data_IF_075063934269
#
_entry.id   IF_075063934269
#
_cell.length_a   1.000
_cell.length_b   1.000
_cell.length_c   1.000
_cell.angle_alpha   90.00
_cell.angle_beta   90.00
_cell.angle_gamma   90.00
#
_symmetry.space_group_name_H-M   'P 1'
#
loop_
_entity.id
_entity.type
_entity.pdbx_description
1 polymer ?
#
# COMPACT_ATOMS: atom_id res chain seq x y z
N UNK A 1 0.63 -16.64 -9.27
CA UNK A 1 1.16 -15.70 -10.19
C UNK A 1 0.42 -15.91 -11.84
N UNK A 2 1.44 -16.72 -11.90
CA UNK A 2 1.27 -16.95 -13.31
C UNK A 2 0.06 -17.39 -14.15
N UNK A 3 -0.47 -17.86 -13.70
CA UNK A 3 -1.83 -18.43 -14.01
C UNK A 3 -2.72 -17.26 -13.59
N UNK A 4 -2.57 -16.47 -13.08
CA UNK A 4 -4.15 -15.22 -12.84
C UNK A 4 -3.41 -14.03 -13.87
N UNK A 5 -1.89 -13.77 -14.52
CA UNK A 5 -1.56 -13.28 -15.48
C UNK A 5 -2.03 -13.93 -17.15
N UNK A 6 -2.16 -15.20 -16.87
CA UNK A 6 -2.59 -16.03 -18.35
C UNK A 6 -4.37 -15.68 -18.73
N UNK A 7 -4.55 -15.67 -16.97
CA UNK A 7 -5.64 -15.29 -17.07
C UNK A 7 -6.41 -13.75 -17.86
N UNK A 8 -5.33 -12.86 -17.66
CA UNK A 8 -5.64 -11.57 -18.19
C UNK A 8 -5.24 -10.49 -16.94
N UNK A 9 -5.09 -10.84 -15.89
CA UNK A 9 -4.30 -10.06 -14.68
C UNK A 9 -3.47 -9.12 -15.05
N UNK A 10 -3.71 -7.38 -14.87
CA UNK A 10 -2.52 -6.71 -15.06
C UNK A 10 -1.98 -6.29 -13.73
N UNK A 11 -2.64 -6.40 -12.93
CA UNK A 11 -1.50 -6.03 -11.43
C UNK A 11 -2.09 -7.67 -10.48
N UNK A 12 -0.46 -8.06 -9.53
CA UNK A 12 -0.81 -8.92 -9.29
C UNK A 12 -0.35 -8.45 -7.45
N UNK A 13 -1.59 -8.60 -6.71
CA UNK A 13 -0.89 -8.21 -5.25
C UNK A 13 -0.85 -8.82 -4.21
N UNK A 14 0.63 -9.48 -3.62
CA UNK A 14 0.88 -10.24 -2.71
C UNK A 14 0.63 -9.63 -1.16
N UNK A 15 0.12 -10.09 -0.70
CA UNK A 15 -0.14 -9.93 0.71
C UNK A 15 0.67 -10.70 1.86
N UNK A 16 1.40 -10.00 2.65
CA UNK A 16 2.03 -10.72 4.00
C UNK A 16 1.80 -10.09 5.17
N UNK A 17 0.81 -10.49 6.22
CA UNK A 17 0.35 -10.24 7.49
C UNK A 17 1.26 -10.64 8.47
N UNK A 18 2.19 -11.20 8.56
CA UNK A 18 3.18 -12.22 9.20
C UNK A 18 4.31 -11.09 9.15
N UNK A 19 5.05 -10.99 8.20
CA UNK A 19 6.28 -10.42 7.67
C UNK A 19 6.65 -8.84 8.34
N UNK A 20 6.27 -8.34 9.00
CA UNK A 20 5.96 -7.09 9.46
C UNK A 20 7.60 -6.58 10.23
N UNK A 21 7.97 -5.79 10.57
CA UNK A 21 9.31 -5.11 11.35
C UNK A 21 9.09 -5.42 12.63
N UNK A 22 8.08 -5.54 13.28
CA UNK A 22 7.90 -5.27 14.52
C UNK A 22 8.08 -7.06 14.91
N UNK A 23 7.61 -7.83 14.08
CA UNK A 23 7.83 -9.16 14.47
C UNK A 23 9.33 -9.58 14.42
N UNK A 24 9.37 -9.42 12.96
CA UNK A 24 10.47 -10.12 12.59
C UNK A 24 11.94 -9.31 13.01
N UNK A 25 11.91 -8.34 13.14
CA UNK A 25 13.04 -6.76 12.53
C UNK A 25 14.10 -7.43 11.75
N UNK A 26 14.97 -6.74 11.51
CA UNK A 26 15.96 -6.36 10.31
C UNK A 26 16.50 -7.96 9.69
N UNK A 27 16.92 -8.36 10.60
CA UNK A 27 17.65 -9.38 9.98
C UNK A 27 17.01 -10.77 9.62
N UNK A 28 15.91 -10.70 10.36
CA UNK A 28 14.81 -11.92 9.92
C UNK A 28 13.95 -11.63 8.61
N UNK A 29 13.59 -9.98 8.90
CA UNK A 29 13.15 -9.69 8.01
C UNK A 29 13.52 -9.97 6.54
N UNK A 30 15.06 -9.79 6.39
CA UNK A 30 15.58 -9.83 5.60
C UNK A 30 16.01 -11.31 4.67
N UNK A 31 16.12 -12.29 5.70
CA UNK A 31 16.46 -13.63 5.34
C UNK A 31 14.96 -14.75 5.20
N UNK A 32 13.30 -14.08 5.18
CA UNK A 32 12.53 -14.84 5.45
C UNK A 32 11.58 -13.79 4.16
N UNK A 33 11.32 -12.62 5.05
CA UNK A 33 10.32 -11.62 3.89
C UNK A 33 10.79 -11.18 2.24
N UNK A 34 12.02 -10.78 2.72
CA UNK A 34 12.83 -10.36 1.14
C UNK A 34 13.00 -11.37 0.48
N UNK A 35 13.48 -12.32 0.57
CA UNK A 35 14.03 -13.48 0.66
C UNK A 35 12.97 -14.51 -0.15
N UNK A 36 11.71 -14.52 0.42
CA UNK A 36 10.85 -15.27 -0.36
C UNK A 36 10.05 -14.39 -1.37
N UNK A 37 9.38 -13.53 -0.74
CA UNK A 37 8.55 -12.23 -1.31
C UNK A 37 9.53 -12.34 -2.94
N UNK A 38 10.57 -11.92 -3.04
CA UNK A 38 11.79 -11.65 -4.35
C UNK A 38 11.42 -12.61 -5.20
N UNK A 39 11.90 -14.23 -4.52
CA UNK A 39 11.77 -15.52 -5.68
C UNK A 39 9.83 -15.37 -6.14
N UNK A 40 8.79 -15.21 -5.02
CA UNK A 40 7.58 -15.06 -5.77
C UNK A 40 7.34 -14.13 -6.98
N UNK A 41 7.85 -12.56 -6.24
CA UNK A 41 7.78 -11.58 -7.80
C UNK A 41 8.77 -11.84 -8.82
N UNK A 42 9.54 -12.52 -8.76
CA UNK A 42 10.96 -12.52 -10.05
C UNK A 42 10.21 -14.17 -11.18
N UNK A 43 9.27 -14.63 -10.11
CA UNK A 43 8.36 -16.02 -10.64
C UNK A 43 7.59 -15.72 -11.25
N UNK A 44 6.76 -14.19 -11.36
CA UNK A 44 5.51 -13.75 -11.74
C UNK A 44 5.99 -12.79 -13.07
N UNK A 45 7.46 -11.94 -12.96
CA UNK A 45 8.01 -11.39 -13.92
C UNK A 45 7.21 -11.63 -15.11
N UNK A 46 6.46 -10.79 -15.93
CA UNK A 46 6.80 -10.94 -18.04
C UNK A 46 6.99 -9.41 -18.35
N UNK A 47 7.71 -8.64 -18.04
CA UNK A 47 7.85 -7.45 -18.53
C UNK A 47 6.39 -6.84 -18.64
N UNK A 48 5.38 -7.20 -18.09
CA UNK A 48 4.09 -6.36 -18.52
C UNK A 48 3.29 -6.18 -17.45
N UNK A 49 3.03 -7.31 -16.51
CA UNK A 49 2.38 -7.24 -15.23
C UNK A 49 3.01 -6.71 -14.00
N UNK A 50 2.13 -5.69 -13.39
CA UNK A 50 2.93 -5.17 -12.39
C UNK A 50 2.36 -6.23 -10.89
N UNK A 51 3.00 -5.24 -9.91
CA UNK A 51 3.27 -5.81 -8.64
C UNK A 51 3.36 -4.95 -8.08
N UNK A 52 2.24 -5.40 -6.60
CA UNK A 52 2.52 -4.54 -5.37
C UNK A 52 2.43 -6.10 -4.44
N UNK A 53 3.60 -5.44 -2.93
CA UNK A 53 3.31 -6.19 -1.87
C UNK A 53 2.73 -5.40 -0.89
N UNK A 54 1.48 -5.86 -0.07
CA UNK A 54 1.41 -4.89 1.00
C UNK A 54 1.59 -6.02 2.55
N UNK A 55 2.29 -4.95 3.24
CA UNK A 55 2.86 -5.70 4.43
C UNK A 55 2.16 -4.75 5.81
N UNK A 56 1.61 -5.56 6.47
CA UNK A 56 0.87 -5.02 7.81
C UNK A 56 1.79 -4.63 8.75
N UNK A 57 1.36 -4.16 10.05
CA UNK A 57 2.40 -3.49 10.51
C UNK A 57 3.09 -2.46 10.61
N UNK A 58 4.00 -2.38 11.76
CA UNK A 58 5.22 -1.20 11.59
C UNK A 58 6.19 -1.49 10.66
N UNK A 59 7.03 -0.69 10.50
CA UNK A 59 7.90 -0.73 9.27
C UNK A 59 8.88 0.07 9.57
N UNK A 60 9.09 0.29 10.63
CA UNK A 60 10.04 1.74 10.80
C UNK A 60 11.72 0.86 11.07
N UNK A 61 11.78 -0.32 11.97
CA UNK A 61 13.26 -0.78 11.48
C UNK A 61 14.03 -1.81 10.66
N UNK A 62 13.20 -1.66 9.62
CA UNK A 62 13.17 -2.61 8.52
C UNK A 62 13.09 -1.66 6.50
N UNK A 63 13.00 -0.57 6.84
CA UNK A 63 12.60 0.27 5.73
C UNK A 63 14.10 -0.28 4.75
N UNK A 64 15.53 -0.49 5.21
CA UNK A 64 16.32 -0.58 4.47
C UNK A 64 15.65 -2.06 3.69
N UNK A 65 15.52 -3.06 4.10
CA UNK A 65 14.78 -4.10 3.65
C UNK A 65 13.64 -4.55 2.71
N UNK A 66 13.02 -3.68 3.10
CA UNK A 66 11.71 -3.19 1.98
C UNK A 66 12.23 -2.51 0.88
N UNK A 67 13.25 -1.77 0.98
CA UNK A 67 13.70 -1.15 -0.53
C UNK A 67 14.34 -2.52 -1.23
N UNK A 68 14.79 -3.49 -0.87
CA UNK A 68 14.90 -4.95 -1.46
C UNK A 68 14.23 -5.51 -2.00
N UNK A 69 12.78 -5.36 -1.51
CA UNK A 69 11.60 -6.09 -2.50
C UNK A 69 11.30 -5.59 -4.00
N UNK A 70 11.63 -6.53 -4.70
CA UNK A 70 11.46 -6.28 -6.39
C UNK A 70 10.22 -5.76 -7.10
N UNK A 71 9.23 -5.82 -5.64
CA UNK A 71 7.66 -4.93 -6.06
C UNK A 71 7.61 -3.94 -7.15
N UNK A 72 6.64 -3.38 -7.81
CA UNK A 72 6.64 -1.93 -8.40
C UNK A 72 5.90 -1.27 -7.57
N UNK A 73 5.31 -1.38 -7.06
CA UNK A 73 4.62 -1.04 -5.05
C UNK A 73 4.70 -1.30 -4.56
N UNK A 74 4.29 -0.41 -3.06
CA UNK A 74 4.96 -1.00 -2.08
C UNK A 74 3.44 -0.95 -0.86
N UNK A 75 2.57 -1.40 -0.59
CA UNK A 75 1.45 -0.74 0.24
C UNK A 75 1.63 -1.14 1.78
N UNK A 76 1.18 -0.27 2.50
CA UNK A 76 1.50 -0.51 3.53
C UNK A 76 0.31 -0.34 4.79
N UNK A 77 0.22 -0.53 6.25
CA UNK A 77 -0.87 -0.47 6.99
C UNK A 77 -0.98 1.11 7.74
N UNK A 78 -2.02 1.43 7.67
CA UNK A 78 -2.65 2.64 7.94
C UNK A 78 -1.35 3.49 9.62
N UNK A 79 -0.81 2.11 10.06
CA UNK A 79 0.00 2.95 11.84
C UNK A 79 1.64 3.60 10.60
N UNK A 80 1.38 3.16 9.44
CA UNK A 80 3.17 3.41 9.06
C UNK A 80 2.84 4.78 8.62
N UNK A 81 3.51 5.94 8.90
CA UNK A 81 3.19 7.43 8.81
C UNK A 81 3.92 7.53 7.25
N UNK A 82 2.85 7.63 6.19
CA UNK A 82 2.93 7.50 4.69
C UNK A 82 4.26 9.12 4.67
N UNK A 83 4.45 9.80 5.40
CA UNK A 83 5.40 10.64 5.22
C UNK A 83 7.03 10.18 5.90
N UNK A 84 7.14 9.44 6.52
CA UNK A 84 8.65 8.59 6.98
C UNK A 84 8.54 7.73 6.18
N UNK A 85 7.68 6.65 5.64
CA UNK A 85 8.05 5.72 4.55
C UNK A 85 8.36 6.16 3.12
N UNK A 86 8.04 7.53 2.63
CA UNK A 86 8.01 8.79 1.46
C UNK A 86 9.31 9.03 1.78
N UNK A 87 10.04 9.28 3.29
CA UNK A 87 11.53 9.99 3.19
C UNK A 87 12.16 8.89 3.55
N UNK A 88 12.19 7.52 3.34
CA UNK A 88 13.27 6.30 3.75
C UNK A 88 12.94 5.50 2.60
N UNK A 89 12.01 5.50 1.77
CA UNK A 89 12.14 4.54 0.34
C UNK A 89 11.95 5.84 -0.97
N UNK A 90 12.26 6.78 -0.94
CA UNK A 90 12.61 7.43 -2.10
C UNK A 90 11.43 7.22 -2.93
N UNK A 91 11.90 7.00 -4.12
CA UNK A 91 10.91 7.79 -5.37
C UNK A 91 10.36 6.08 -5.56
N UNK A 92 10.19 5.25 -4.75
CA UNK A 92 9.57 3.63 -4.71
C UNK A 92 7.91 4.48 -4.83
N UNK A 93 7.00 3.32 -5.47
CA UNK A 93 5.24 4.01 -5.68
C UNK A 93 4.81 3.17 -4.23
N UNK A 94 4.40 4.06 -3.85
CA UNK A 94 3.92 3.69 -2.27
C UNK A 94 2.24 3.69 -2.71
N UNK A 95 1.56 2.67 -2.01
CA UNK A 95 0.02 2.36 -2.14
C UNK A 95 -0.61 3.03 -0.42
N UNK A 96 -1.30 3.67 -0.10
CA UNK A 96 -2.31 3.74 1.10
C UNK A 96 -2.61 4.75 1.02
N UNK A 97 -2.68 5.04 2.31
CA UNK A 97 -2.73 4.26 3.61
C UNK A 97 -4.22 4.80 4.51
N UNK A 98 -5.68 4.74 3.79
CA UNK A 98 -6.18 5.30 4.54
C UNK A 98 -7.27 4.38 5.88
N UNK A 99 -7.12 4.67 7.24
CA UNK A 99 -7.26 3.80 7.69
C UNK A 99 -9.02 3.20 7.41
N UNK A 100 -8.81 1.70 7.27
CA UNK A 100 -10.32 0.64 7.38
C UNK A 100 -10.92 1.31 8.59
N UNK A 101 -10.46 1.26 9.94
CA UNK A 101 -11.20 1.43 10.73
C UNK A 101 -11.86 2.72 10.59
N UNK A 102 -11.21 3.89 10.08
CA UNK A 102 -12.06 5.40 10.06
C UNK A 102 -13.10 4.93 8.86
N UNK A 103 -12.47 4.09 7.29
CA UNK A 103 -13.70 3.90 6.35
C UNK A 103 -14.95 2.87 7.13
N UNK A 104 -15.13 2.28 8.17
CA UNK A 104 -15.93 1.64 8.54
C UNK A 104 -16.99 2.23 9.91
N UNK A 105 -15.37 2.41 10.53
CA UNK A 105 -16.79 3.36 11.71
C UNK A 105 -16.75 5.28 11.75
N UNK A 106 -15.74 5.48 11.13
CA UNK A 106 -15.56 6.73 10.79
C UNK A 106 -17.16 7.63 10.32
N UNK A 107 -17.13 9.26 9.75
CA UNK A 107 -17.80 9.76 8.90
C UNK A 107 -16.95 10.07 7.83
N UNK A 108 -18.00 10.72 7.09
CA UNK A 108 -17.52 10.95 5.39
C UNK A 108 -16.11 12.04 5.51
N UNK A 109 -16.64 13.03 6.57
CA UNK A 109 -15.72 14.17 6.79
C UNK A 109 -14.19 13.43 7.08
N UNK A 110 -13.98 12.49 8.09
CA UNK A 110 -13.26 12.15 8.74
C UNK A 110 -12.23 11.51 7.80
N UNK A 111 -12.85 10.47 6.78
CA UNK A 111 -12.56 10.24 5.58
C UNK A 111 -11.97 10.82 4.69
N UNK A 112 -12.45 11.90 4.16
CA UNK A 112 -12.19 12.91 2.85
C UNK A 112 -10.80 13.64 4.02
N UNK A 113 -10.73 13.69 5.12
CA UNK A 113 -9.61 14.57 5.89
C UNK A 113 -8.33 13.24 5.79
N UNK A 114 -8.56 12.41 5.88
CA UNK A 114 -7.92 11.08 5.58
C UNK A 114 -7.51 10.97 4.68
N UNK A 115 -8.18 11.01 3.61
CA UNK A 115 -7.79 10.40 1.84
C UNK A 115 -6.77 11.77 1.37
N UNK A 116 -7.07 13.05 1.79
CA UNK A 116 -6.37 14.09 1.46
C UNK A 116 -4.59 14.11 2.31
N UNK A 117 -4.65 13.69 3.35
CA UNK A 117 -3.14 13.41 4.30
C UNK A 117 -2.47 12.34 3.72
N UNK A 118 -3.05 11.42 3.02
CA UNK A 118 -2.34 10.65 2.40
C UNK A 118 -1.68 10.97 1.28
N UNK A 119 -2.63 11.67 0.26
CA UNK A 119 -2.44 12.49 -0.60
C UNK A 119 -1.05 13.40 -0.75
N UNK A 120 -1.08 14.19 0.29
CA UNK A 120 -0.28 15.02 0.67
C UNK A 120 1.33 14.86 1.56
N UNK A 121 1.01 13.37 1.73
CA UNK A 121 1.89 12.80 2.60
C UNK A 121 3.08 11.71 1.68
N UNK A 122 2.34 11.79 0.05
CA UNK A 122 3.15 11.45 -1.02
C UNK A 122 2.81 9.61 -1.69
N UNK A 123 1.46 9.61 -1.28
CA UNK A 123 1.09 8.30 -1.55
C UNK A 123 0.91 8.34 -3.12
N UNK A 124 1.14 7.61 -3.67
CA UNK A 124 1.12 7.82 -5.49
C UNK A 124 -0.29 6.96 -5.77
N UNK A 125 -0.57 5.62 -4.76
CA UNK A 125 -1.95 5.26 -5.20
C UNK A 125 -2.87 5.62 -4.14
N UNK A 126 -3.49 5.82 -3.63
CA UNK A 126 -4.95 6.15 -3.20
C UNK A 126 -5.65 4.72 -2.98
N UNK A 127 -5.57 4.39 -1.42
CA UNK A 127 -6.13 2.54 -1.35
C UNK A 127 -6.40 2.59 0.40
N UNK A 128 -7.77 1.97 0.69
CA UNK A 128 -7.87 1.62 2.08
C UNK A 128 -6.38 0.80 2.67
N UNK A 129 -6.21 1.18 3.64
CA UNK A 129 -4.80 0.74 4.50
C UNK A 129 -4.46 -0.92 4.32
N UNK A 130 -5.65 -1.58 4.22
CA UNK A 130 -5.63 -3.33 4.67
C UNK A 130 -7.09 -3.67 3.72
N UNK A 131 -7.50 -4.68 3.99
CA UNK A 131 -9.01 -5.64 3.66
C UNK A 131 -9.75 -4.53 3.87
N UNK A 132 -10.70 -4.36 3.39
CA UNK A 132 -11.71 -3.58 4.04
C UNK A 132 -12.94 -4.33 4.93
N UNK A 133 -13.39 -3.98 6.34
CA UNK A 133 -14.57 -4.36 6.90
C UNK A 133 -15.93 -4.75 5.96
N UNK A 134 -16.31 -5.98 6.04
CA UNK A 134 -17.87 -5.95 5.21
C UNK A 134 -18.83 -5.26 5.73
N UNK A 135 -18.78 -4.23 6.66
CA UNK A 135 -19.78 -3.45 7.36
C UNK A 135 -19.37 -2.26 6.63
N UNK A 136 -18.26 -1.77 6.21
CA UNK A 136 -18.02 -0.21 5.74
C UNK A 136 -19.23 0.49 4.89
N UNK A 137 -19.70 1.74 5.15
CA UNK A 137 -20.13 2.05 4.77
C UNK A 137 -20.07 2.29 3.34
N UNK A 138 -20.75 2.17 2.17
CA UNK A 138 -20.48 2.63 0.70
C UNK A 138 -20.32 4.35 1.22
N UNK A 139 -20.65 4.80 1.62
CA UNK A 139 -20.77 6.34 1.69
C UNK A 139 -19.39 6.60 1.86
N UNK A 140 -18.49 6.09 2.57
CA UNK A 140 -17.11 6.24 2.62
C UNK A 140 -16.30 6.13 2.23
N UNK A 141 -16.91 4.83 1.51
CA UNK A 141 -16.09 4.26 -0.08
C UNK A 141 -15.59 5.44 -0.91
N UNK A 142 -16.93 6.07 -1.26
CA UNK A 142 -17.68 6.80 -2.17
C UNK A 142 -16.92 8.13 -1.62
N UNK A 143 -17.02 9.04 -0.01
CA UNK A 143 -16.19 10.27 -0.15
C UNK A 143 -14.72 10.16 -0.29
N UNK A 144 -13.98 9.00 0.14
CA UNK A 144 -12.39 8.55 -0.74
C UNK A 144 -12.36 8.83 -2.10
N UNK A 145 -13.20 8.42 -2.53
CA UNK A 145 -12.65 8.41 -4.10
C UNK A 145 -13.32 9.88 -4.46
N UNK A 146 -14.26 10.13 -4.44
CA UNK A 146 -14.53 11.68 -4.51
C UNK A 146 -13.96 12.60 -4.03
N UNK A 147 -12.95 12.66 -3.10
CA UNK A 147 -11.75 13.18 -2.45
C UNK A 147 -10.63 13.63 -3.34
N UNK A 148 -10.39 12.42 -3.43
CA UNK A 148 -9.22 12.05 -4.39
C UNK A 148 -9.29 13.03 -5.83
N UNK A 149 -10.31 12.46 -7.09
CA UNK A 149 -10.58 13.18 -7.79
C UNK A 149 -10.80 15.05 -7.86
N UNK A 150 -11.29 15.52 -6.74
CA UNK A 150 -10.95 16.60 -6.26
C UNK A 150 -9.61 17.25 -5.82
N UNK A 151 -8.18 16.26 -5.72
CA UNK A 151 -7.73 16.71 -4.95
C UNK A 151 -6.45 16.60 -6.93
N UNK A 152 -6.72 15.49 -7.45
CA UNK A 152 -6.72 15.17 -8.97
C UNK A 152 -6.55 16.80 -9.75
N UNK A 153 -7.99 17.41 -9.66
CA UNK A 153 -8.17 18.08 -10.74
C UNK A 153 -7.39 19.40 -10.27
N UNK A 154 -7.63 19.38 -8.83
CA UNK A 154 -6.41 20.90 -8.55
C UNK A 154 -4.94 20.45 -8.62
N UNK A 155 -4.31 19.50 -8.90
CA UNK A 155 -2.53 19.26 -9.69
C UNK A 155 -2.75 19.87 -11.13
N UNK A 156 -4.10 19.67 -11.31
CA UNK A 156 -4.05 19.52 -13.09
C UNK A 156 -4.48 21.17 -13.95
N UNK A 157 -4.92 22.29 -12.21
CA UNK A 157 -4.98 23.17 -12.78
C UNK A 157 -3.97 24.39 -13.62
N UNK A 158 -4.17 24.75 -14.38
CA UNK A 158 -2.92 25.49 -14.90
C UNK A 158 -2.50 26.93 -13.90
#
# INVERSE_FOLDING_TARGET
GARLVEAGADVIAISDPSGTGEILGPRFFEEYAVTYLNMLLDGIEDGKTKTIVHICGQMRSVYQQINMVHSNALSFDAIVPMKEARRNLGERVLMGNVSTFALEFGDEEKVASLTKFCVESGSNIISPACGLGTKSPLRNIQAMLKTLKKEQNVKLAP
#
